data_IF_791592565819
#
_entry.id   IF_791592565819
#
_cell.length_a   1.000
_cell.length_b   1.000
_cell.length_c   1.000
_cell.angle_alpha   90.00
_cell.angle_beta   90.00
_cell.angle_gamma   90.00
#
_symmetry.space_group_name_H-M   'P 1'
#
loop_
_entity.id
_entity.type
_entity.pdbx_description
1 polymer ?
#
# COMPACT_ATOMS: atom_id res chain seq x y z
N UNK A 1 5.98 -3.00 -1.20
CA UNK A 1 7.24 -2.96 -0.25
C UNK A 1 6.74 -1.62 0.48
N UNK A 2 7.58 -2.41 2.15
CA UNK A 2 6.86 -1.40 3.30
C UNK A 2 8.61 -1.18 3.43
N UNK A 3 8.50 -0.01 3.91
CA UNK A 3 10.24 0.97 4.12
C UNK A 3 10.02 1.95 5.23
N UNK A 4 10.33 1.39 6.63
CA UNK A 4 10.60 1.79 7.83
C UNK A 4 11.89 2.75 8.08
N UNK A 5 10.90 4.28 8.49
CA UNK A 5 12.04 5.23 8.70
C UNK A 5 11.77 5.21 10.44
N UNK A 6 12.80 6.36 11.31
CA UNK A 6 13.27 5.77 12.37
C UNK A 6 11.60 7.08 13.01
N UNK A 7 11.51 8.08 12.33
CA UNK A 7 10.75 9.00 13.15
C UNK A 7 9.48 9.68 11.86
N UNK A 8 8.44 9.50 12.30
CA UNK A 8 7.15 10.49 11.30
C UNK A 8 7.77 12.03 10.77
N UNK A 9 8.38 12.52 11.60
CA UNK A 9 8.56 14.42 11.06
C UNK A 9 9.52 13.85 9.80
N UNK A 10 10.78 12.50 9.62
CA UNK A 10 11.55 12.72 8.42
C UNK A 10 10.39 11.90 7.24
N UNK A 11 9.42 11.88 7.10
CA UNK A 11 8.92 11.36 6.15
C UNK A 11 8.83 11.90 4.86
N UNK A 12 8.67 13.21 4.47
CA UNK A 12 8.99 14.38 3.84
C UNK A 12 10.82 14.02 3.36
N UNK A 13 11.53 13.98 4.24
CA UNK A 13 12.52 13.66 3.35
C UNK A 13 13.00 12.59 2.34
N UNK A 14 12.04 11.80 2.55
CA UNK A 14 12.20 10.73 1.33
C UNK A 14 12.00 11.09 0.03
N UNK A 15 11.11 12.12 -0.43
CA UNK A 15 10.22 12.55 -1.44
C UNK A 15 11.42 13.11 -2.62
N UNK A 16 12.30 14.41 -2.32
CA UNK A 16 13.21 14.77 -3.00
C UNK A 16 13.97 12.90 -3.68
N UNK A 17 14.60 12.61 -2.58
CA UNK A 17 16.00 11.32 -3.38
C UNK A 17 15.30 10.32 -4.13
N UNK A 18 14.21 9.88 -3.79
CA UNK A 18 13.13 8.86 -4.86
C UNK A 18 12.89 9.54 -6.28
N UNK A 19 11.83 10.28 -6.10
CA UNK A 19 11.45 11.55 -7.24
C UNK A 19 12.90 11.41 -7.60
N UNK A 20 13.93 11.74 -7.78
CA UNK A 20 15.52 11.64 -8.43
C UNK A 20 15.71 10.32 -9.05
N UNK A 21 15.11 9.05 -8.74
CA UNK A 21 15.46 7.83 -9.03
C UNK A 21 14.20 7.36 -9.53
N UNK A 22 13.49 8.55 -10.60
CA UNK A 22 12.09 7.69 -11.34
C UNK A 22 11.23 7.19 -10.18
N UNK A 23 10.63 7.39 -9.25
CA UNK A 23 10.28 6.83 -8.15
C UNK A 23 9.18 8.45 -8.12
N UNK A 24 7.68 7.49 -8.52
CA UNK A 24 6.43 8.42 -8.67
C UNK A 24 5.71 8.39 -7.27
N UNK A 25 5.57 9.81 -6.98
CA UNK A 25 5.27 10.33 -5.75
C UNK A 25 3.77 10.51 -6.01
N UNK A 26 3.02 9.97 -4.85
CA UNK A 26 1.30 10.51 -4.61
C UNK A 26 0.89 10.76 -3.63
N UNK A 27 1.57 12.43 -3.72
CA UNK A 27 1.43 13.30 -2.45
C UNK A 27 -0.27 13.43 -2.33
N UNK A 28 -0.88 13.16 -3.43
CA UNK A 28 -2.38 12.74 -3.31
C UNK A 28 -3.19 11.93 -2.25
N UNK A 29 -2.78 11.00 -1.56
CA UNK A 29 -3.12 10.86 -0.72
C UNK A 29 -2.72 10.67 1.16
N UNK A 30 -2.05 11.96 1.04
CA UNK A 30 -1.14 12.29 2.08
C UNK A 30 -2.60 13.13 3.14
N UNK A 31 -3.49 13.41 3.10
CA UNK A 31 -4.71 13.86 3.14
C UNK A 31 -5.45 12.82 4.08
N UNK A 32 -5.41 11.88 3.41
CA UNK A 32 -6.18 10.28 3.65
C UNK A 32 -5.25 9.32 4.94
N UNK A 33 -3.95 9.48 4.51
CA UNK A 33 -2.58 9.24 5.24
C UNK A 33 -1.53 9.72 5.52
N UNK A 34 -1.89 10.55 6.49
CA UNK A 34 -0.92 11.43 6.66
C UNK A 34 0.77 10.51 7.50
N UNK A 35 0.65 9.76 7.80
CA UNK A 35 1.48 8.87 8.42
C UNK A 35 2.49 8.20 7.62
N UNK A 36 2.03 8.26 6.03
CA UNK A 36 2.74 7.28 4.79
C UNK A 36 3.12 8.19 3.78
N UNK A 37 3.78 8.28 3.29
CA UNK A 37 4.27 8.55 1.76
C UNK A 37 4.45 7.34 0.66
N UNK A 38 3.88 7.64 -0.04
CA UNK A 38 3.24 6.56 -1.41
C UNK A 38 4.02 6.90 -2.90
N UNK A 39 4.54 5.69 -3.17
CA UNK A 39 5.54 5.78 -4.42
C UNK A 39 5.06 4.66 -5.63
N UNK A 40 5.20 5.00 -6.67
CA UNK A 40 4.57 3.58 -7.65
C UNK A 40 6.16 3.85 -8.19
N UNK A 41 6.89 2.56 -8.32
CA UNK A 41 8.32 2.27 -9.30
C UNK A 41 7.38 1.72 -10.94
N UNK A 42 8.00 2.06 -11.98
CA UNK A 42 7.51 1.54 -13.39
C UNK A 42 8.81 0.54 -13.58
N UNK A 43 8.10 -0.64 -13.81
CA UNK A 43 8.69 -1.59 -15.02
C UNK A 43 9.54 -0.65 -16.01
N UNK A 44 9.48 0.32 -17.26
CA UNK A 44 9.53 0.70 -18.01
C UNK A 44 8.46 1.95 -17.85
N UNK A 45 9.13 3.57 -18.45
CA UNK A 45 7.97 4.19 -18.81
C UNK A 45 7.68 4.57 -20.11
N UNK A 46 6.07 4.83 -20.10
CA UNK A 46 5.06 4.54 -21.60
C UNK A 46 5.81 5.53 -22.17
N UNK A 47 5.89 5.73 -23.56
CA UNK A 47 6.79 6.30 -24.37
C UNK A 47 5.75 7.54 -24.62
N UNK A 48 4.61 7.19 -24.64
CA UNK A 48 3.22 7.91 -25.31
C UNK A 48 2.28 8.67 -24.32
N UNK A 49 3.30 8.72 -23.10
CA UNK A 49 2.13 9.11 -21.50
C UNK A 49 3.11 10.48 -21.18
N UNK A 50 2.62 11.51 -21.15
CA UNK A 50 3.11 12.36 -19.92
C UNK A 50 3.06 11.38 -18.58
N UNK A 51 3.98 11.64 -17.82
CA UNK A 51 3.97 11.26 -16.39
C UNK A 51 4.66 12.33 -15.37
N UNK A 52 3.76 12.83 -14.59
CA UNK A 52 4.62 14.04 -13.48
C UNK A 52 5.30 13.10 -12.24
N UNK A 53 6.42 13.79 -11.92
CA UNK A 53 6.84 13.19 -10.78
C UNK A 53 6.15 12.95 -9.52
N UNK A 54 5.06 13.52 -9.24
CA UNK A 54 4.63 13.88 -8.50
C UNK A 54 2.83 14.21 -8.75
N UNK A 55 1.57 13.75 -8.06
CA UNK A 55 0.67 13.65 -8.59
C UNK A 55 0.18 14.07 -6.79
N UNK A 56 -0.41 15.39 -7.01
CA UNK A 56 -1.61 15.98 -5.92
C UNK A 56 -2.68 16.08 -6.08
N UNK A 57 -3.11 16.21 -4.94
CA UNK A 57 -4.91 16.32 -4.60
C UNK A 57 -5.96 15.80 -5.51
N UNK A 58 -6.46 15.90 -6.26
CA UNK A 58 -6.83 15.75 -7.40
C UNK A 58 -6.59 14.65 -8.36
N UNK A 59 -5.34 15.10 -8.94
CA UNK A 59 -4.76 14.94 -10.21
C UNK A 59 -5.20 13.52 -10.66
N UNK A 60 -5.35 13.49 -11.42
CA UNK A 60 -6.11 12.06 -12.41
C UNK A 60 -4.71 10.73 -12.61
N UNK A 61 -5.10 9.89 -12.16
CA UNK A 61 -3.52 8.86 -12.65
C UNK A 61 -4.03 8.07 -13.68
N UNK A 62 -3.34 7.99 -14.73
CA UNK A 62 -4.19 6.94 -15.85
C UNK A 62 -3.98 5.86 -15.58
N UNK A 63 -4.92 5.13 -15.87
CA UNK A 63 -4.96 3.45 -15.53
C UNK A 63 -3.54 2.53 -16.19
N UNK A 64 -3.64 3.46 -17.58
CA UNK A 64 -2.30 2.38 -17.73
C UNK A 64 -1.06 2.86 -16.69
N UNK A 65 -1.14 3.29 -16.38
CA UNK A 65 0.13 3.40 -15.03
C UNK A 65 0.68 2.26 -14.48
N UNK A 66 -0.91 1.72 -13.92
CA UNK A 66 -0.62 0.43 -13.23
C UNK A 66 -0.77 -0.88 -13.49
N UNK A 67 -0.72 -1.27 -15.12
CA UNK A 67 -0.19 -1.58 -15.97
C UNK A 67 1.97 -1.89 -16.59
N UNK A 68 2.07 -0.61 -15.83
CA UNK A 68 3.39 -0.64 -16.06
C UNK A 68 4.38 -0.67 -14.74
N UNK A 69 3.11 -0.81 -13.51
CA UNK A 69 3.60 -0.53 -12.24
C UNK A 69 4.76 -1.49 -12.07
N UNK A 70 5.49 -1.63 -11.25
CA UNK A 70 6.57 -2.87 -11.22
C UNK A 70 6.55 -2.77 -9.65
N UNK A 71 6.41 -1.81 -8.66
CA UNK A 71 6.34 -2.06 -6.97
C UNK A 71 5.49 -0.77 -6.49
N UNK A 72 4.78 -0.98 -5.57
CA UNK A 72 4.23 -0.10 -4.92
C UNK A 72 5.36 0.07 -3.40
N UNK A 73 5.65 1.37 -3.31
CA UNK A 73 6.41 1.66 -1.96
C UNK A 73 5.67 2.21 -1.18
N UNK A 74 5.49 1.43 0.03
CA UNK A 74 4.64 2.83 1.00
C UNK A 74 6.04 3.15 2.32
N UNK A 75 6.25 4.07 2.46
CA UNK A 75 7.46 4.78 3.70
C UNK A 75 6.45 5.41 4.55
N UNK A 76 6.82 4.46 6.12
CA UNK A 76 5.99 5.00 7.67
C UNK A 76 7.34 4.82 8.36
N UNK A 77 6.45 5.39 9.56
CA UNK A 77 7.48 5.05 10.53
C UNK A 77 7.47 3.77 11.15
N UNK A 78 8.98 3.22 11.71
CA UNK A 78 8.91 1.78 11.99
C UNK A 78 8.42 1.73 13.47
N UNK A 79 7.97 0.41 13.40
CA UNK A 79 7.32 0.36 14.95
C UNK A 79 5.72 0.69 14.91
N UNK A 80 5.49 2.05 14.34
CA UNK A 80 3.86 2.39 14.44
C UNK A 80 2.71 1.73 14.25
N UNK A 81 2.11 1.96 14.68
CA UNK A 81 0.80 1.21 14.76
C UNK A 81 0.29 0.64 13.34
N UNK A 82 0.27 1.82 12.37
CA UNK A 82 0.44 1.54 10.86
C UNK A 82 1.28 0.71 10.14
N UNK A 83 2.61 0.36 10.95
CA UNK A 83 3.35 -0.59 10.23
C UNK A 83 3.51 -1.75 10.89
N UNK A 84 2.96 -2.22 12.28
CA UNK A 84 2.54 -3.13 13.05
C UNK A 84 1.40 -3.92 12.37
N UNK A 85 0.22 -3.22 12.31
CA UNK A 85 -0.46 -3.78 11.61
C UNK A 85 -0.46 -4.66 9.81
N UNK A 86 0.63 -3.91 9.13
CA UNK A 86 0.72 -4.36 7.97
C UNK A 86 1.65 -5.40 8.32
N UNK A 87 2.54 -5.59 9.53
CA UNK A 87 3.53 -6.94 9.79
C UNK A 87 2.27 -8.26 9.82
N UNK A 88 1.03 -7.65 11.25
CA UNK A 88 0.24 -8.53 11.79
C UNK A 88 -0.33 -9.60 10.65
N UNK A 89 -1.09 -8.69 9.75
CA UNK A 89 -1.59 -8.72 8.67
C UNK A 89 -1.41 -9.98 7.85
N UNK A 90 0.23 -9.99 7.27
CA UNK A 90 1.05 -10.78 6.70
C UNK A 90 1.39 -11.94 7.50
N UNK A 91 1.93 -11.71 8.84
CA UNK A 91 2.17 -12.94 9.73
C UNK A 91 0.71 -13.75 10.04
N UNK A 92 -0.50 -13.03 9.81
CA UNK A 92 -1.69 -13.75 10.21
C UNK A 92 -2.14 -14.49 9.36
N UNK A 93 -2.01 -14.26 8.12
CA UNK A 93 -2.27 -14.98 6.75
C UNK A 93 -1.32 -16.30 6.72
N UNK A 94 0.11 -15.83 7.14
CA UNK A 94 0.59 -17.19 6.92
C UNK A 94 0.19 -18.58 7.85
N UNK A 95 0.16 -18.07 9.18
CA UNK A 95 -0.75 -18.86 10.28
C UNK A 95 -1.83 -19.18 9.50
N UNK A 96 -2.71 -18.61 9.47
CA UNK A 96 -4.09 -18.58 9.44
C UNK A 96 -4.39 -19.37 7.67
N UNK A 97 -4.48 -20.55 7.25
CA UNK A 97 -4.42 -20.83 6.28
C UNK A 97 -6.36 -20.65 5.27
N UNK A 98 -6.37 -20.58 6.71
CA UNK A 98 -8.51 -21.17 6.04
C UNK A 98 -8.54 -19.30 5.63
N UNK A 99 -8.28 -18.77 6.37
CA UNK A 99 -8.07 -17.00 6.40
C UNK A 99 -7.22 -16.42 4.88
N UNK A 100 -6.46 -16.92 4.96
CA UNK A 100 -5.53 -17.21 3.32
C UNK A 100 -6.27 -17.61 2.55
N UNK A 101 -7.10 -18.58 2.42
CA UNK A 101 -7.81 -19.16 1.44
C UNK A 101 -8.51 -17.99 0.70
N UNK A 102 -10.06 -17.62 1.90
CA UNK A 102 -11.17 -16.70 1.84
C UNK A 102 -10.48 -15.20 1.31
N UNK A 103 -9.43 -14.83 1.45
CA UNK A 103 -8.84 -13.61 0.98
C UNK A 103 -8.35 -14.08 -0.30
N UNK A 104 -7.76 -15.12 -0.48
CA UNK A 104 -7.38 -15.71 -2.16
C UNK A 104 -8.68 -15.40 -3.33
N UNK A 105 -9.72 -16.43 -2.66
CA UNK A 105 -11.24 -16.23 -3.41
C UNK A 105 -11.86 -15.21 -3.45
N UNK A 106 -11.87 -14.44 -2.39
CA UNK A 106 -12.19 -13.09 -2.43
C UNK A 106 -11.40 -11.90 -3.91
N UNK A 107 -10.02 -12.87 -3.79
CA UNK A 107 -9.30 -11.73 -4.99
C UNK A 107 -9.67 -12.30 -6.20
N UNK A 108 -9.86 -13.46 -6.64
CA UNK A 108 -9.93 -14.45 -7.68
C UNK A 108 -11.26 -13.71 -8.12
N UNK A 109 -12.41 -13.74 -7.20
CA UNK A 109 -14.40 -13.17 -7.73
C UNK A 109 -13.60 -11.49 -7.65
N UNK A 110 -13.34 -10.71 -7.55
CA UNK A 110 -12.69 -9.24 -7.57
C UNK A 110 -11.99 -8.99 -8.67
N UNK A 111 -11.43 -10.26 -8.94
CA UNK A 111 -10.61 -9.84 -10.33
C UNK A 111 -11.48 -9.69 -11.64
N UNK A 112 -12.33 -10.85 -11.64
CA UNK A 112 -13.50 -11.28 -12.85
C UNK A 112 -14.31 -10.06 -13.13
N UNK A 113 -14.44 -8.48 -12.22
CA UNK A 113 -15.40 -8.01 -12.39
C UNK A 113 -14.38 -6.82 -13.39
N UNK A 114 -15.01 -5.63 -14.03
CA UNK A 114 -14.59 -4.73 -14.48
C UNK A 114 -14.30 -3.18 -13.22
N UNK A 115 -13.74 -2.79 -12.82
CA UNK A 115 -13.80 -1.61 -12.04
C UNK A 115 -13.47 -0.46 -12.48
N UNK A 116 -13.99 0.58 -12.44
CA UNK A 116 -13.42 1.71 -13.12
C UNK A 116 -11.60 1.97 -12.89
N UNK A 117 -11.42 1.92 -11.82
CA UNK A 117 -10.20 2.38 -11.49
C UNK A 117 -9.32 1.23 -10.26
N UNK A 118 -7.92 1.34 -9.54
CA UNK A 118 -7.64 0.80 -9.13
C UNK A 118 -8.16 1.26 -7.89
N UNK A 119 -8.18 2.31 -7.10
CA UNK A 119 -9.50 2.54 -5.82
C UNK A 119 -10.38 1.65 -5.94
N UNK A 120 -11.31 1.76 -6.93
CA UNK A 120 -12.70 1.37 -6.51
C UNK A 120 -12.44 -0.56 -6.57
N UNK A 121 -11.56 -0.95 -7.05
CA UNK A 121 -10.98 -2.24 -6.72
C UNK A 121 -10.62 -2.63 -5.33
N UNK A 122 -9.66 -1.65 -4.82
CA UNK A 122 -9.22 -1.88 -3.44
C UNK A 122 -10.40 -1.33 -2.56
N UNK A 123 -11.51 -0.60 -2.94
CA UNK A 123 -12.50 -0.23 -1.78
C UNK A 123 -13.46 -1.57 -1.70
N UNK A 124 -13.36 -2.65 -2.69
CA UNK A 124 -14.67 -3.46 -2.60
C UNK A 124 -14.29 -4.84 -2.14
N UNK A 125 -12.41 -4.68 -1.21
CA UNK A 125 -12.13 -5.99 -0.40
C UNK A 125 -11.76 -5.19 0.78
N UNK A 126 -12.19 -3.78 1.36
CA UNK A 126 -11.76 -2.89 2.12
C UNK A 126 -12.09 -3.48 3.75
N UNK A 127 -13.55 -4.24 3.59
CA UNK A 127 -14.51 -4.42 4.57
C UNK A 127 -13.98 -5.76 5.23
N UNK A 128 -13.36 -6.90 4.31
CA UNK A 128 -12.80 -7.97 4.61
C UNK A 128 -11.12 -8.06 5.32
N UNK A 129 -10.25 -6.81 4.34
CA UNK A 129 -9.13 -6.48 4.97
C UNK A 129 -8.88 -5.89 6.23
N UNK A 130 -10.04 -4.65 7.12
CA UNK A 130 -10.24 -4.02 8.19
C UNK A 130 -11.03 -5.19 9.52
N UNK A 131 -11.58 -5.87 8.79
CA UNK A 131 -11.74 -7.11 10.02
C UNK A 131 -10.78 -7.98 10.04
N UNK A 132 -10.09 -7.94 8.97
CA UNK A 132 -9.14 -9.42 9.39
C UNK A 132 -7.71 -8.61 10.35
N UNK A 133 -7.57 -7.76 9.65
CA UNK A 133 -6.43 -6.35 10.02
C UNK A 133 -6.89 -6.24 11.85
N UNK A 134 -7.69 -6.16 12.04
CA UNK A 134 -8.81 -6.18 13.60
C UNK A 134 -8.04 -7.62 14.31
N UNK A 135 -8.46 -8.47 13.79
CA UNK A 135 -7.93 -9.90 14.39
C UNK A 135 -6.74 -10.38 14.44
N UNK A 136 -6.17 -9.78 13.37
CA UNK A 136 -4.53 -10.10 12.73
C UNK A 136 -3.49 -9.43 14.19
N UNK A 137 -3.89 -8.25 14.28
CA UNK A 137 -2.98 -7.45 15.31
C UNK A 137 -3.58 -7.55 16.53
N UNK A 138 -4.42 -7.97 16.99
CA UNK A 138 -4.92 -8.86 18.21
C UNK A 138 -3.98 -10.26 18.31
N UNK A 139 -4.05 -10.93 17.27
CA UNK A 139 -3.34 -12.13 17.02
C UNK A 139 -2.01 -11.66 17.30
N UNK A 140 -0.77 -10.81 16.72
CA UNK A 140 -0.04 -10.36 16.67
C UNK A 140 1.21 -10.25 18.10
N UNK A 141 0.23 -9.01 18.51
CA UNK A 141 0.12 -8.31 20.11
C UNK A 141 0.46 -9.92 20.83
N UNK A 142 -0.59 -11.20 20.82
CA UNK A 142 -0.47 -12.38 21.78
C UNK A 142 0.48 -13.23 21.32
N UNK A 143 0.92 -13.10 20.28
CA UNK A 143 2.46 -13.79 20.25
C UNK A 143 3.86 -13.57 19.59
N UNK A 144 3.82 -11.90 20.14
CA UNK A 144 4.88 -11.14 19.78
C UNK A 144 5.58 -9.97 21.69
N UNK A 145 4.48 -10.02 22.34
CA UNK A 145 4.35 -9.57 23.72
C UNK A 145 5.22 -10.55 25.05
N UNK A 146 5.95 -11.13 24.30
CA UNK A 146 6.94 -12.37 24.98
C UNK A 146 8.12 -12.10 24.51
N UNK A 147 8.69 -11.00 23.98
CA UNK A 147 9.93 -11.22 23.71
C UNK A 147 10.51 -10.09 24.82
#
# INVERSE_FOLDING_TARGET
>A
ILVGIPNADQLDNVIEPLTEKDYIYYEKYNAAMPYRRFFVKLKKKPVNIFIPKVYFGKDEVPDALHEHTLAHIHILQYHSYHWLRHIAFREYLKQHPTIKNEYQELKIHLSTKDWKDGNAYNASKNDFIKHTEQKAFEWYEKHTSGL
#
